data_IF_880748483903
#
_entry.id   IF_880748483903
#
_cell.length_a   1.000
_cell.length_b   1.000
_cell.length_c   1.000
_cell.angle_alpha   90.00
_cell.angle_beta   90.00
_cell.angle_gamma   90.00
#
_symmetry.space_group_name_H-M   'P 1'
#
loop_
_entity.id
_entity.type
_entity.pdbx_description
1 polymer ?
#
# COMPACT_ATOMS: atom_id res chain seq x y z
N UNK A 1 -16.37 4.58 25.00
CA UNK A 1 -16.44 5.01 26.02
C UNK A 1 -17.19 3.88 27.03
N UNK A 2 -18.32 3.29 26.75
CA UNK A 2 -18.86 2.21 27.78
C UNK A 2 -17.91 1.01 27.47
N UNK A 3 -17.24 0.87 26.33
CA UNK A 3 -16.39 -0.74 26.53
C UNK A 3 -15.15 -0.52 27.42
N UNK A 4 -14.71 0.56 27.60
CA UNK A 4 -13.39 1.29 28.70
C UNK A 4 -14.07 0.82 30.28
N UNK A 5 -15.45 0.85 30.34
CA UNK A 5 -15.95 1.07 32.03
C UNK A 5 -15.04 0.04 33.06
N UNK A 6 -15.48 -1.32 31.64
CA UNK A 6 -15.03 -3.04 32.21
C UNK A 6 -13.55 -3.16 32.60
N UNK A 7 -12.73 -1.96 32.08
CA UNK A 7 -11.44 -2.61 31.89
C UNK A 7 -11.09 -3.88 31.62
N UNK A 8 -11.50 -3.87 29.83
CA UNK A 8 -11.32 -5.52 29.68
C UNK A 8 -9.85 -5.34 29.13
N UNK A 9 -9.93 -6.49 28.78
CA UNK A 9 -7.92 -7.00 28.13
C UNK A 9 -8.37 -6.63 26.86
N UNK A 10 -9.26 -7.25 25.88
CA UNK A 10 -9.29 -7.26 24.75
C UNK A 10 -10.68 -5.90 24.17
N UNK A 11 -10.54 -5.27 23.21
CA UNK A 11 -11.26 -4.42 22.58
C UNK A 11 -11.30 -4.71 21.12
N UNK A 12 -12.72 -4.78 20.56
CA UNK A 12 -12.90 -5.53 19.09
C UNK A 12 -13.60 -4.13 18.83
N UNK A 13 -12.67 -3.26 17.55
CA UNK A 13 -13.50 -2.19 16.76
C UNK A 13 -13.64 -2.17 15.60
N UNK A 14 -15.18 -2.29 15.01
CA UNK A 14 -15.98 -2.93 13.94
C UNK A 14 -16.12 -1.38 13.12
N UNK A 15 -14.88 -1.18 12.08
CA UNK A 15 -15.35 0.13 11.27
C UNK A 15 -15.58 1.44 11.75
N UNK A 16 -14.92 1.26 13.16
CA UNK A 16 -15.10 2.86 14.09
C UNK A 16 -14.87 3.99 13.48
N UNK A 17 -14.21 4.48 12.29
CA UNK A 17 -14.28 5.95 11.68
C UNK A 17 -14.50 6.02 10.54
N UNK A 18 -15.18 4.68 9.90
CA UNK A 18 -15.70 4.78 8.29
C UNK A 18 -16.73 5.77 7.91
N UNK A 19 -17.78 6.61 9.44
CA UNK A 19 -18.67 7.48 8.88
C UNK A 19 -18.04 8.85 9.01
N UNK A 20 -16.84 8.93 9.12
CA UNK A 20 -16.40 10.21 9.42
C UNK A 20 -15.73 11.24 8.62
N UNK A 21 -15.61 12.15 8.65
CA UNK A 21 -14.74 13.05 7.58
C UNK A 21 -13.25 12.85 7.58
N UNK A 22 -12.31 13.17 6.50
CA UNK A 22 -11.23 12.88 6.35
C UNK A 22 -10.53 13.30 7.62
N UNK A 23 -10.85 14.73 8.02
CA UNK A 23 -9.86 15.65 8.68
C UNK A 23 -10.14 14.97 10.25
N UNK A 24 -11.35 14.71 10.79
CA UNK A 24 -11.67 14.35 12.07
C UNK A 24 -11.12 12.46 11.97
N UNK A 25 -11.45 12.31 11.28
CA UNK A 25 -10.69 10.54 10.87
C UNK A 25 -9.35 10.36 11.36
N UNK A 26 -8.62 11.48 11.01
CA UNK A 26 -7.06 11.60 10.79
C UNK A 26 -6.72 11.72 12.59
N UNK A 27 -7.48 12.85 13.12
CA UNK A 27 -7.44 12.96 14.65
C UNK A 27 -7.87 12.17 15.41
N UNK A 28 -8.84 10.98 15.23
CA UNK A 28 -9.35 10.25 15.87
C UNK A 28 -8.64 8.72 15.73
N UNK A 29 -8.06 8.82 14.76
CA UNK A 29 -6.99 7.73 14.71
C UNK A 29 -6.11 7.70 15.65
N UNK A 30 -5.19 9.62 15.66
CA UNK A 30 -4.09 9.26 16.56
C UNK A 30 -4.76 9.12 17.82
N UNK A 31 -5.96 9.74 18.30
CA UNK A 31 -6.36 9.17 19.72
C UNK A 31 -6.87 7.88 20.09
N UNK A 32 -7.39 7.18 19.42
CA UNK A 32 -7.24 5.63 19.12
C UNK A 32 -5.67 4.81 19.80
N UNK A 33 -4.76 5.67 18.68
CA UNK A 33 -3.13 5.00 18.84
C UNK A 33 -2.71 5.21 20.09
N UNK A 34 -3.04 6.87 20.72
CA UNK A 34 -2.85 6.86 22.28
C UNK A 34 -3.42 6.31 23.47
N UNK A 35 -5.07 5.93 22.98
CA UNK A 35 -5.74 5.64 24.15
C UNK A 35 -5.35 3.97 24.43
N UNK A 36 -4.58 3.35 23.18
CA UNK A 36 -4.12 2.25 22.98
C UNK A 36 -3.23 2.10 23.77
N UNK A 37 -2.37 2.96 23.93
CA UNK A 37 -0.92 3.06 24.46
C UNK A 37 -1.01 3.03 25.61
N UNK A 38 -1.98 3.85 25.98
CA UNK A 38 -2.05 4.66 27.37
C UNK A 38 -2.45 3.30 28.55
N UNK A 39 -3.74 2.72 28.01
CA UNK A 39 -4.03 1.91 28.91
C UNK A 39 -3.76 0.26 28.80
N UNK A 40 -2.52 -0.16 27.46
CA UNK A 40 -2.03 -1.00 27.30
C UNK A 40 -2.78 -2.27 26.71
N UNK A 41 -3.93 -1.92 26.41
CA UNK A 41 -5.07 -2.88 25.72
C UNK A 41 -4.77 -3.08 24.53
N UNK A 42 -5.43 -4.88 24.63
CA UNK A 42 -5.40 -5.43 22.92
C UNK A 42 -6.67 -5.14 22.17
N UNK A 43 -6.32 -4.83 21.01
CA UNK A 43 -7.33 -3.98 20.28
C UNK A 43 -7.31 -4.82 19.24
N UNK A 44 -8.61 -5.48 18.47
CA UNK A 44 -8.97 -6.02 17.55
C UNK A 44 -9.60 -5.12 16.49
N UNK A 45 -8.75 -4.31 15.43
CA UNK A 45 -9.55 -3.40 14.61
C UNK A 45 -10.24 -3.89 13.51
N UNK A 46 -10.94 -3.78 13.04
CA UNK A 46 -11.91 -4.02 11.84
C UNK A 46 -11.70 -3.26 10.97
N UNK A 47 -11.21 -2.82 9.69
CA UNK A 47 -11.27 -1.61 8.26
C UNK A 47 -11.03 -2.20 7.37
N UNK A 48 -11.70 -1.44 6.51
CA UNK A 48 -11.67 -1.44 5.11
C UNK A 48 -10.38 -0.57 4.43
N UNK A 49 -10.05 0.48 5.12
CA UNK A 49 -9.28 1.69 5.16
C UNK A 49 -7.38 1.12 5.32
N UNK A 50 -7.17 0.92 4.14
CA UNK A 50 -5.62 0.47 4.04
C UNK A 50 -4.80 1.74 5.28
N UNK A 51 -5.11 3.12 4.74
CA UNK A 51 -4.28 4.03 5.36
C UNK A 51 -4.29 3.87 7.20
N UNK A 52 -5.54 3.03 7.89
CA UNK A 52 -6.02 3.09 8.84
C UNK A 52 -5.05 1.64 9.59
N UNK A 53 -5.24 0.65 8.93
CA UNK A 53 -4.56 -0.95 8.67
C UNK A 53 -2.97 -0.14 8.63
N UNK A 54 -2.27 0.35 7.74
CA UNK A 54 -1.32 0.76 7.81
C UNK A 54 -0.28 1.60 9.21
N UNK A 55 -1.21 2.50 9.27
CA UNK A 55 -0.61 3.23 10.42
C UNK A 55 -0.90 2.96 12.21
N UNK A 56 -2.26 2.18 12.45
CA UNK A 56 -2.65 2.02 13.79
C UNK A 56 -2.10 0.51 14.37
N UNK A 57 -2.12 -0.40 12.95
CA UNK A 57 -1.87 -1.53 13.52
C UNK A 57 0.26 -2.04 13.88
N UNK A 58 -0.33 -2.79 14.99
CA UNK A 58 1.30 -3.57 15.43
C UNK A 58 1.48 -4.56 14.23
N UNK A 59 0.33 -5.17 14.32
CA UNK A 59 0.01 -6.67 13.13
C UNK A 59 -1.24 -6.40 12.40
N UNK A 60 -1.05 -6.98 10.94
CA UNK A 60 -2.23 -6.71 10.01
C UNK A 60 -2.37 -7.86 9.40
N UNK A 61 -3.99 -8.80 9.74
CA UNK A 61 -4.47 -9.57 9.26
C UNK A 61 -5.20 -9.36 7.85
N UNK A 62 -4.65 -9.98 6.34
CA UNK A 62 -5.57 -9.39 5.02
C UNK A 62 -6.53 -11.03 4.90
N UNK A 63 -7.66 -10.54 4.87
CA UNK A 63 -8.62 -11.58 4.74
C UNK A 63 -9.15 -11.31 2.79
N UNK A 64 -9.09 -12.64 2.58
CA UNK A 64 -9.63 -12.26 1.39
C UNK A 64 -11.11 -14.03 1.60
N UNK A 65 -12.25 -13.93 0.92
CA UNK A 65 -13.19 -14.43 1.19
C UNK A 65 -13.49 -15.76 2.31
N UNK A 66 -12.93 -14.98 3.54
CA UNK A 66 -13.04 -15.74 4.62
C UNK A 66 -11.50 -16.33 5.15
N UNK A 67 -10.75 -16.76 4.00
CA UNK A 67 -9.18 -16.99 4.33
C UNK A 67 -8.43 -15.71 4.78
N UNK A 68 -7.76 -16.12 5.56
CA UNK A 68 -6.29 -15.17 5.55
C UNK A 68 -5.63 -15.37 4.64
N UNK A 69 -4.92 -14.28 3.39
CA UNK A 69 -4.29 -14.86 3.02
C UNK A 69 -2.85 -14.61 3.77
N UNK A 70 -2.52 -13.35 4.14
CA UNK A 70 -1.39 -13.16 4.88
C UNK A 70 -1.41 -12.14 6.59
N UNK A 71 -0.57 -12.62 7.63
CA UNK A 71 -0.25 -11.89 9.00
C UNK A 71 1.17 -11.46 9.15
N UNK A 72 1.71 -10.08 8.97
CA UNK A 72 2.95 -9.66 8.92
C UNK A 72 2.53 -8.19 9.96
N UNK A 73 3.36 -7.55 10.11
CA UNK A 73 4.19 -5.97 10.16
C UNK A 73 3.50 -5.41 9.23
N UNK A 74 2.75 -3.86 9.52
CA UNK A 74 2.43 -3.07 7.80
C UNK A 74 3.68 -3.15 6.78
N UNK A 75 5.18 -2.74 7.26
CA UNK A 75 6.00 -2.69 6.45
C UNK A 75 6.40 -4.11 6.03
N UNK A 76 6.44 -5.40 6.46
CA UNK A 76 6.43 -6.21 5.75
C UNK A 76 4.88 -6.89 5.13
N UNK A 77 3.54 -6.10 5.34
CA UNK A 77 2.12 -6.26 4.50
C UNK A 77 2.58 -5.59 2.91
N UNK A 78 2.96 -4.61 3.19
CA UNK A 78 3.47 -3.71 2.17
C UNK A 78 4.60 -3.89 1.25
N UNK A 79 5.43 -4.10 1.53
CA UNK A 79 6.56 -4.49 0.94
C UNK A 79 7.05 -5.89 0.63
N UNK A 80 6.30 -7.12 1.10
CA UNK A 80 6.41 -8.22 0.82
C UNK A 80 5.27 -8.92 0.91
N UNK A 81 4.55 -8.63 0.35
CA UNK A 81 3.18 -9.40 0.00
C UNK A 81 3.28 -10.45 -0.99
N UNK A 82 2.63 -11.30 0.24
CA UNK A 82 2.52 -13.01 -0.14
C UNK A 82 1.87 -13.20 -1.38
N UNK A 83 0.57 -12.41 -1.61
CA UNK A 83 -0.34 -12.84 -3.29
C UNK A 83 -0.33 -11.73 -3.40
N UNK A 84 -0.76 -11.65 -5.05
CA UNK A 84 -1.56 -10.63 -5.89
C UNK A 84 -2.20 -10.07 -5.24
N UNK A 85 -3.08 -10.84 -4.48
CA UNK A 85 -4.72 -10.41 -3.79
C UNK A 85 -4.05 -9.04 -2.57
N UNK A 86 -2.98 -9.58 -1.72
CA UNK A 86 -2.55 -8.58 -0.93
C UNK A 86 -1.81 -7.30 -1.63
N UNK A 87 -0.86 -7.74 -2.32
CA UNK A 87 -0.24 -6.76 -3.25
C UNK A 87 -1.29 -5.72 -4.02
N UNK A 88 -2.67 -6.13 -4.43
CA UNK A 88 -3.28 -5.62 -4.80
C UNK A 88 -4.43 -4.38 -3.65
N UNK A 89 -4.75 -5.41 -3.05
CA UNK A 89 -5.08 -4.42 -1.61
C UNK A 89 -5.08 -3.48 -0.96
N UNK A 90 -3.14 -3.57 -0.52
CA UNK A 90 -2.55 -2.28 0.18
C UNK A 90 -1.66 -1.89 -0.88
N UNK A 91 -2.49 -0.60 -1.36
CA UNK A 91 -2.19 0.08 -2.07
C UNK A 91 -1.78 -0.28 -3.50
N UNK A 92 -1.66 0.88 -4.32
CA UNK A 92 -1.38 0.70 -5.76
C UNK A 92 -0.15 -0.12 -6.38
N UNK A 93 -0.59 -0.52 -7.54
CA UNK A 93 1.10 -0.96 -8.23
C UNK A 93 0.45 -1.14 -9.77
N UNK A 94 1.57 -1.29 -10.08
CA UNK A 94 1.38 -1.51 -11.75
C UNK A 94 1.88 -3.27 -12.19
N UNK A 95 0.73 -3.97 -12.78
CA UNK A 95 1.45 -5.09 -13.21
C UNK A 95 2.27 -4.99 -14.50
N UNK A 96 3.39 -5.57 -14.52
CA UNK A 96 4.25 -5.10 -15.86
C UNK A 96 3.80 -6.20 -16.34
N UNK A 97 4.16 -6.34 -17.69
CA UNK A 97 3.88 -7.49 -19.00
C UNK A 97 5.20 -7.76 -19.59
N UNK A 98 5.39 -9.32 -19.88
CA UNK A 98 6.70 -9.49 -20.42
C UNK A 98 7.18 -8.32 -21.37
N UNK A 99 6.27 -7.55 -22.42
CA UNK A 99 6.94 -7.33 -23.54
C UNK A 99 7.88 -5.96 -22.65
N UNK A 100 6.82 -5.19 -22.00
CA UNK A 100 8.12 -4.17 -20.64
C UNK A 100 8.80 -4.62 -20.11
N UNK A 101 8.87 -5.92 -19.57
CA UNK A 101 10.19 -6.63 -18.76
C UNK A 101 11.31 -6.52 -19.75
N UNK A 102 10.79 -7.21 -20.99
CA UNK A 102 12.10 -7.68 -21.89
C UNK A 102 12.35 -6.04 -22.67
N UNK A 103 11.57 -4.89 -22.81
CA UNK A 103 11.68 -3.94 -23.64
C UNK A 103 12.54 -3.00 -22.58
N UNK A 104 12.29 -2.69 -21.59
CA UNK A 104 13.28 -2.34 -20.35
C UNK A 104 14.65 -3.03 -19.97
N UNK A 105 15.07 -4.10 -20.20
CA UNK A 105 15.82 -4.98 -19.83
C UNK A 105 15.81 -5.22 -18.35
N UNK A 106 14.44 -5.20 -17.72
CA UNK A 106 14.06 -5.89 -16.40
C UNK A 106 14.48 -7.24 -16.18
N UNK A 107 13.93 -7.82 -17.55
CA UNK A 107 14.21 -9.75 -17.54
C UNK A 107 15.56 -10.06 -17.38
N UNK A 108 16.70 -9.41 -17.14
CA UNK A 108 17.97 -9.72 -17.04
C UNK A 108 18.24 -9.13 -15.59
N UNK A 109 17.82 -8.58 -14.87
CA UNK A 109 17.60 -8.86 -13.55
C UNK A 109 17.55 -10.05 -12.35
N UNK A 110 18.46 -10.41 -11.44
CA UNK A 110 18.09 -11.40 -11.07
C UNK A 110 16.86 -11.47 -10.31
N UNK A 111 16.36 -12.91 -10.20
CA UNK A 111 14.82 -12.68 -9.86
C UNK A 111 13.63 -12.19 -10.08
N UNK A 112 13.95 -11.91 -11.43
CA UNK A 112 12.76 -11.25 -12.19
C UNK A 112 12.34 -12.57 -13.38
N UNK A 113 11.39 -13.03 -13.33
CA UNK A 113 11.28 -13.86 -14.49
C UNK A 113 10.02 -13.35 -14.95
N UNK A 114 10.17 -12.87 -16.18
CA UNK A 114 9.15 -12.36 -17.49
C UNK A 114 7.71 -12.84 -17.68
N UNK A 115 7.86 -14.39 -17.55
CA UNK A 115 6.62 -15.35 -17.54
C UNK A 115 6.11 -14.93 -16.25
N UNK A 116 6.21 -14.66 -14.93
CA UNK A 116 5.78 -14.86 -14.15
C UNK A 116 5.23 -13.12 -13.64
N UNK A 117 4.15 -13.23 -13.27
CA UNK A 117 3.65 -12.28 -12.61
C UNK A 117 4.51 -11.15 -11.81
N UNK A 118 4.78 -9.91 -12.63
CA UNK A 118 5.44 -8.69 -11.99
C UNK A 118 4.89 -7.58 -11.26
N UNK A 119 5.09 -6.88 -10.52
CA UNK A 119 4.60 -6.26 -9.93
C UNK A 119 5.50 -4.97 -8.98
N UNK A 120 5.15 -3.95 -9.35
CA UNK A 120 5.77 -2.49 -9.25
C UNK A 120 5.41 -1.58 -8.28
N UNK A 121 5.25 -0.95 -7.37
CA UNK A 121 4.60 -0.01 -6.66
C UNK A 121 5.10 1.42 -7.37
N UNK A 122 4.38 2.23 -7.47
CA UNK A 122 4.06 3.33 -8.06
C UNK A 122 5.00 4.25 -7.71
N UNK A 123 5.81 4.30 -6.39
CA UNK A 123 6.44 4.91 -5.70
C UNK A 123 8.27 4.67 -5.96
N UNK A 124 7.86 3.35 -6.96
CA UNK A 124 9.83 2.91 -7.10
C UNK A 124 9.91 3.28 -8.43
N UNK A 125 9.08 3.63 -8.87
CA UNK A 125 9.37 4.55 -10.68
C UNK A 125 9.25 6.02 -10.48
N UNK A 126 10.29 6.37 -10.99
CA UNK A 126 10.09 7.77 -11.34
C UNK A 126 10.87 8.11 -12.72
N UNK A 127 10.17 9.68 -13.13
CA UNK A 127 9.92 10.16 -14.34
C UNK A 127 11.23 11.44 -14.41
N UNK A 128 12.01 11.42 -15.04
CA UNK A 128 13.32 12.40 -15.58
C UNK A 128 14.60 12.72 -14.53
N UNK A 129 13.90 12.19 -13.24
CA UNK A 129 15.21 12.03 -12.85
C UNK A 129 15.35 10.78 -12.05
N UNK A 130 17.19 10.42 -12.71
CA UNK A 130 17.40 9.36 -12.37
C UNK A 130 18.18 8.70 -10.36
N UNK A 131 17.55 8.60 -9.83
CA UNK A 131 17.97 8.35 -8.78
C UNK A 131 19.69 7.45 -8.87
N UNK A 132 19.60 7.46 -7.69
CA UNK A 132 21.08 6.63 -7.73
C UNK A 132 21.09 5.38 -7.17
N UNK A 133 20.30 4.76 -6.95
CA UNK A 133 19.86 3.30 -7.01
C UNK A 133 18.90 3.01 -8.26
N UNK A 134 18.82 3.38 -9.24
CA UNK A 134 18.20 3.54 -10.84
C UNK A 134 19.13 2.33 -11.16
N UNK A 135 18.10 1.08 -11.34
CA UNK A 135 19.29 0.34 -12.12
C UNK A 135 18.90 0.01 -13.83
N UNK A 136 17.48 0.77 -13.86
CA UNK A 136 16.89 0.63 -15.24
C UNK A 136 16.53 2.17 -15.82
N UNK A 137 16.23 2.41 -17.04
CA UNK A 137 16.12 3.72 -17.52
C UNK A 137 15.47 3.11 -18.79
N UNK A 138 14.10 3.97 -19.31
CA UNK A 138 13.96 3.76 -20.69
C UNK A 138 13.30 5.12 -20.89
N UNK A 139 12.92 5.84 -21.89
CA UNK A 139 11.85 6.50 -22.59
C UNK A 139 10.58 5.90 -22.15
N UNK A 140 9.76 7.09 -22.19
CA UNK A 140 8.18 6.97 -22.25
C UNK A 140 7.59 8.36 -22.39
N UNK A 141 6.33 8.13 -22.67
CA UNK A 141 5.35 9.34 -23.24
C UNK A 141 4.47 9.69 -22.20
N UNK A 142 4.63 10.43 -21.68
CA UNK A 142 3.65 11.32 -20.47
C UNK A 142 2.19 11.24 -21.41
N UNK A 143 1.05 10.39 -20.94
CA UNK A 143 0.01 10.52 -21.31
C UNK A 143 -1.59 11.62 -21.05
N UNK A 144 -0.79 11.47 -19.29
CA UNK A 144 -1.35 12.42 -18.49
C UNK A 144 -0.93 12.41 -17.39
N UNK A 145 -1.57 13.50 -16.65
CA UNK A 145 -1.07 13.81 -14.91
C UNK A 145 -2.45 14.19 -14.45
N UNK A 146 -2.59 14.12 -12.96
CA UNK A 146 -3.13 13.93 -11.68
C UNK A 146 -2.43 14.57 -10.47
N UNK A 147 -2.65 16.34 -10.32
CA UNK A 147 -1.73 16.61 -9.32
C UNK A 147 -2.85 16.52 -7.52
N UNK A 148 -1.95 15.82 -6.70
CA UNK A 148 -2.69 15.43 -5.47
C UNK A 148 -2.16 16.55 -4.23
N UNK A 149 -1.27 17.82 -4.43
CA UNK A 149 -0.82 18.57 -3.67
C UNK A 149 0.62 18.37 -3.13
N UNK A 150 0.98 16.73 -2.32
CA UNK A 150 2.03 16.68 -1.89
C UNK A 150 2.49 15.71 -3.01
N UNK A 151 1.93 15.25 -4.28
CA UNK A 151 2.89 14.48 -5.26
C UNK A 151 2.01 14.38 -6.54
N UNK A 152 2.81 14.24 -7.50
CA UNK A 152 2.18 14.14 -9.17
C UNK A 152 1.63 12.55 -9.10
N UNK A 153 0.86 12.20 -9.91
CA UNK A 153 0.71 10.91 -10.15
C UNK A 153 0.04 11.31 -11.71
N UNK A 154 1.54 10.75 -12.85
CA UNK A 154 1.63 10.10 -13.55
C UNK A 154 0.79 8.87 -14.75
N UNK A 155 0.54 9.45 -15.49
CA UNK A 155 0.05 8.06 -16.58
C UNK A 155 1.11 8.02 -18.04
N UNK A 156 2.52 7.31 -17.43
CA UNK A 156 3.14 7.43 -18.76
C UNK A 156 2.56 5.79 -20.00
N UNK A 157 3.22 6.08 -21.09
CA UNK A 157 3.08 4.87 -21.76
C UNK A 157 4.44 4.34 -22.31
N UNK A 158 5.26 3.55 -22.17
CA UNK A 158 6.33 2.71 -22.76
C UNK A 158 6.26 1.36 -23.08
N UNK A 159 6.70 0.58 -24.05
CA UNK A 159 6.90 -1.18 -24.79
C UNK A 159 5.19 -0.93 -24.84
N UNK A 160 4.40 -0.32 -25.16
CA UNK A 160 2.66 -0.74 -25.78
C UNK A 160 1.77 -0.84 -24.52
N UNK A 161 2.63 -0.49 -23.03
CA UNK A 161 1.60 -0.93 -21.55
C UNK A 161 1.99 0.80 -21.01
N UNK A 162 0.69 0.84 -20.58
CA UNK A 162 0.27 2.47 -19.58
C UNK A 162 0.42 1.79 -18.28
N UNK A 163 1.36 2.78 -17.52
CA UNK A 163 1.90 2.12 -16.01
C UNK A 163 1.90 3.83 -15.20
N UNK A 164 1.54 3.78 -14.47
CA UNK A 164 1.52 4.96 -13.27
C UNK A 164 2.64 4.64 -12.30
N UNK A 165 3.04 6.47 -12.34
CA UNK A 165 4.23 6.69 -11.72
C UNK A 165 3.72 7.78 -10.64
N UNK A 166 4.33 8.00 -9.39
CA UNK A 166 4.20 8.73 -8.09
C UNK A 166 5.30 9.73 -8.24
N UNK A 167 5.70 10.98 -8.29
CA UNK A 167 6.51 11.99 -8.03
C UNK A 167 6.17 12.93 -6.90
N UNK A 168 6.92 13.03 -6.18
CA UNK A 168 6.61 14.21 -4.97
C UNK A 168 7.30 15.56 -5.13
#
# INVERSE_FOLDING_TARGET
ARALVTNPEIICLDEPLSNLDAKLRVQLRNELKDLQKRFGITTVYVTHDQEEALTLSDRIAVFNKGVIEQIGRPDEIYSHSATEFVCNFIGDINRLSEEFLLGTGAANVEGIDPKKHCYIRLERMHVNEAMATDTLKTDAVVEDYEFYGLYIKYTVRAFGQTIKVIEK
#
